data_IF_397400794113
#
_entry.id   IF_397400794113
#
_cell.length_a   1.000
_cell.length_b   1.000
_cell.length_c   1.000
_cell.angle_alpha   90.00
_cell.angle_beta   90.00
_cell.angle_gamma   90.00
#
_symmetry.space_group_name_H-M   'P 1'
#
loop_
_entity.id
_entity.type
_entity.pdbx_description
1 polymer ?
#
# COMPACT_ATOMS: atom_id res chain seq x y z
N UNK A 1 7.60 -8.00 -0.10
CA UNK A 1 7.05 -6.37 -0.82
C UNK A 1 6.79 -6.71 -2.26
N UNK A 2 5.41 -6.53 -2.29
CA UNK A 2 5.40 -7.22 -3.79
C UNK A 2 4.97 -5.69 -4.82
N UNK A 3 4.60 -5.71 -5.66
CA UNK A 3 5.24 -4.56 -6.77
C UNK A 3 3.82 -4.70 -7.66
N UNK A 4 3.12 -4.34 -8.08
CA UNK A 4 2.06 -4.56 -8.82
C UNK A 4 1.69 -3.31 -9.43
N UNK A 5 1.58 -3.34 -11.04
CA UNK A 5 1.43 -2.43 -12.37
C UNK A 5 0.25 -2.14 -12.96
N UNK A 6 -0.43 -2.83 -12.54
CA UNK A 6 -2.23 -3.05 -13.29
C UNK A 6 -3.13 -2.92 -12.38
N UNK A 7 -4.03 -1.83 -12.54
CA UNK A 7 -5.16 -1.96 -11.35
C UNK A 7 -6.05 -3.34 -10.85
N UNK A 8 -5.47 -4.39 -11.75
CA UNK A 8 -6.60 -5.36 -11.71
C UNK A 8 -5.78 -6.43 -10.66
N UNK A 9 -4.89 -6.14 -10.38
CA UNK A 9 -3.61 -7.28 -9.42
C UNK A 9 -3.33 -6.38 -8.18
N UNK A 10 -3.72 -4.80 -8.03
CA UNK A 10 -4.15 -3.94 -7.12
C UNK A 10 -5.40 -4.71 -6.53
N UNK A 11 -6.39 -4.46 -6.96
CA UNK A 11 -8.01 -4.71 -6.59
C UNK A 11 -7.58 -6.47 -5.95
N UNK A 12 -7.01 -7.08 -6.78
CA UNK A 12 -6.95 -8.79 -6.68
C UNK A 12 -6.31 -8.39 -4.83
N UNK A 13 -4.84 -7.90 -5.06
CA UNK A 13 -4.35 -8.00 -3.18
C UNK A 13 -4.85 -7.79 -2.00
N UNK A 14 -5.72 -5.81 -2.69
CA UNK A 14 -6.03 -5.62 -1.46
C UNK A 14 -7.19 -6.20 -1.12
N UNK A 15 -8.30 -6.82 -2.11
CA UNK A 15 -9.12 -7.80 -1.57
C UNK A 15 -8.79 -9.00 -0.85
N UNK A 16 -7.68 -9.31 -1.40
CA UNK A 16 -7.35 -10.96 -0.66
C UNK A 16 -7.29 -10.25 0.96
N UNK A 17 -6.69 -9.51 1.21
CA UNK A 17 -6.33 -8.74 2.21
C UNK A 17 -7.63 -8.10 3.18
N UNK A 18 -8.38 -7.69 2.62
CA UNK A 18 -9.85 -6.92 3.13
C UNK A 18 -10.48 -8.49 3.46
N UNK A 19 -10.76 -9.55 2.83
CA UNK A 19 -11.46 -10.55 3.09
C UNK A 19 -10.59 -11.80 4.35
N UNK A 20 -9.10 -11.67 4.43
CA UNK A 20 -8.50 -11.86 5.44
C UNK A 20 -9.17 -10.93 7.29
N UNK A 21 -9.44 -9.62 6.72
CA UNK A 21 -9.65 -8.73 7.86
C UNK A 21 -8.65 -7.83 8.51
N UNK A 22 -7.43 -7.95 6.94
CA UNK A 22 -6.53 -7.09 7.24
C UNK A 22 -7.12 -5.67 7.37
N UNK A 23 -6.60 -4.66 8.31
CA UNK A 23 -6.46 -2.92 8.40
C UNK A 23 -5.45 -2.44 7.48
N UNK A 24 -5.99 -1.62 6.04
CA UNK A 24 -5.31 -1.15 5.22
C UNK A 24 -4.47 0.06 5.30
N UNK A 25 -3.47 0.29 5.87
CA UNK A 25 -2.82 1.59 5.53
C UNK A 25 -2.49 1.67 4.27
N UNK A 26 -2.87 3.46 3.28
CA UNK A 26 -2.54 4.16 2.36
C UNK A 26 -1.32 4.94 2.13
N UNK A 27 -0.47 5.04 1.39
CA UNK A 27 0.46 6.26 1.21
C UNK A 27 0.31 6.58 -0.10
N UNK A 28 -0.28 7.66 -0.87
CA UNK A 28 -0.64 8.18 -2.01
C UNK A 28 1.36 8.80 -2.28
N UNK A 29 1.69 8.61 -3.03
CA UNK A 29 3.16 9.59 -3.48
C UNK A 29 3.33 9.14 -5.21
N UNK A 30 4.14 10.27 -5.70
CA UNK A 30 4.40 10.36 -7.15
C UNK A 30 5.91 9.69 -7.24
N UNK A 31 6.62 8.81 -6.34
CA UNK A 31 7.79 8.60 -6.52
C UNK A 31 8.89 9.47 -5.75
N UNK A 32 10.62 9.47 -6.12
CA UNK A 32 11.16 10.35 -5.43
C UNK A 32 11.30 9.93 -4.05
N UNK A 33 11.54 9.18 -3.24
CA UNK A 33 10.88 8.58 -1.86
C UNK A 33 12.16 9.68 -0.59
N UNK A 34 11.56 9.80 0.42
CA UNK A 34 12.43 11.19 1.20
C UNK A 34 12.25 10.70 2.76
N UNK A 35 12.67 10.44 3.63
CA UNK A 35 12.16 10.34 5.45
C UNK A 35 10.39 10.66 5.26
N UNK A 36 9.97 11.79 4.55
CA UNK A 36 8.65 12.39 4.95
C UNK A 36 7.90 11.33 4.83
N UNK A 37 7.66 10.71 3.16
CA UNK A 37 7.27 9.56 3.09
C UNK A 37 7.41 8.08 3.77
N UNK A 38 8.69 8.02 4.78
CA UNK A 38 9.05 7.15 5.68
C UNK A 38 8.69 7.19 6.83
N UNK A 39 8.21 8.17 7.41
CA UNK A 39 7.23 8.69 8.60
C UNK A 39 5.54 8.25 7.96
N UNK A 40 5.25 8.61 6.95
CA UNK A 40 3.49 8.33 6.91
C UNK A 40 3.90 6.46 6.26
N UNK A 41 4.65 5.84 6.15
CA UNK A 41 4.37 4.43 6.11
C UNK A 41 4.54 3.97 7.66
N UNK A 42 4.98 4.50 8.28
CA UNK A 42 5.31 4.21 10.08
C UNK A 42 4.14 4.34 10.45
N UNK A 43 3.68 5.17 10.56
CA UNK A 43 2.03 5.46 10.67
C UNK A 43 1.19 4.71 10.32
N UNK A 44 1.06 4.50 9.35
CA UNK A 44 0.30 3.71 8.18
C UNK A 44 0.43 2.00 8.93
N UNK A 45 1.31 1.75 9.23
CA UNK A 45 1.46 0.14 9.47
C UNK A 45 0.50 -0.66 10.56
#
# INVERSE_FOLDING_TARGET
MTLVHTIADLRHAVGEARRGGAKIGFVPTMGALHEGHGALIRQAR
#
